data_IF_646680142835
#
_entry.id   IF_646680142835
#
_cell.length_a   1.000
_cell.length_b   1.000
_cell.length_c   1.000
_cell.angle_alpha   90.00
_cell.angle_beta   90.00
_cell.angle_gamma   90.00
#
_symmetry.space_group_name_H-M   'P 1'
#
loop_
_entity.id
_entity.type
_entity.pdbx_description
1 polymer ?
#
# COMPACT_ATOMS: atom_id res chain seq x y z
N UNK A 1 4.91 -16.09 21.63
CA UNK A 1 3.58 -16.60 21.36
C UNK A 1 3.25 -16.54 19.67
N UNK A 2 2.94 -17.83 19.16
CA UNK A 2 2.21 -17.64 17.94
C UNK A 2 1.21 -16.52 17.55
N UNK A 3 0.31 -16.52 18.21
CA UNK A 3 -0.79 -15.08 18.15
C UNK A 3 0.18 -13.89 18.14
N UNK A 4 1.36 -13.63 18.66
CA UNK A 4 1.97 -11.93 19.16
C UNK A 4 2.96 -12.38 18.03
N UNK A 5 2.90 -12.93 17.06
CA UNK A 5 4.37 -13.29 16.17
C UNK A 5 3.40 -12.70 14.88
N UNK A 6 2.01 -13.47 14.29
CA UNK A 6 1.23 -12.67 13.78
C UNK A 6 0.69 -11.30 13.83
N UNK A 7 0.49 -11.00 14.46
CA UNK A 7 0.07 -9.66 15.06
C UNK A 7 1.21 -8.67 14.81
N UNK A 8 2.57 -9.13 15.05
CA UNK A 8 3.78 -8.14 14.55
C UNK A 8 3.66 -8.13 13.13
N UNK A 9 3.41 -9.31 12.58
CA UNK A 9 3.46 -9.31 10.86
C UNK A 9 2.76 -8.09 10.36
N UNK A 10 1.41 -8.35 10.67
CA UNK A 10 0.23 -7.67 10.00
C UNK A 10 0.45 -6.09 10.29
N UNK A 11 1.27 -5.47 11.62
CA UNK A 11 1.58 -4.47 11.86
C UNK A 11 2.43 -3.67 10.80
N UNK A 12 3.64 -4.69 10.60
CA UNK A 12 4.71 -4.28 9.70
C UNK A 12 4.25 -4.15 7.95
N UNK A 13 3.34 -4.46 7.75
CA UNK A 13 2.60 -4.73 6.38
C UNK A 13 1.49 -3.73 6.68
N UNK A 14 1.02 -3.28 7.44
CA UNK A 14 -0.50 -1.97 7.66
C UNK A 14 0.19 -0.78 7.73
N UNK A 15 0.79 -0.81 8.74
CA UNK A 15 1.46 0.50 9.10
C UNK A 15 2.30 1.46 8.37
N UNK A 16 2.23 2.46 8.34
CA UNK A 16 3.18 2.87 7.10
C UNK A 16 4.31 3.26 7.38
N UNK A 17 4.56 3.80 9.29
CA UNK A 17 6.01 3.78 9.70
C UNK A 17 7.02 2.31 9.71
N UNK A 18 6.28 1.08 9.97
CA UNK A 18 6.88 0.04 9.86
C UNK A 18 7.17 -0.67 8.98
N UNK A 19 6.79 -0.69 7.20
CA UNK A 19 6.75 -0.59 6.26
C UNK A 19 8.05 -0.59 5.66
N UNK A 20 8.54 -1.16 4.64
CA UNK A 20 9.59 -1.42 4.08
C UNK A 20 9.70 0.11 3.33
N UNK A 21 10.80 0.81 2.88
CA UNK A 21 10.88 2.04 2.21
C UNK A 21 10.58 1.33 0.38
N UNK A 22 10.00 1.40 -0.30
CA UNK A 22 9.67 1.59 -1.40
C UNK A 22 10.93 1.26 -2.28
N UNK A 23 12.04 2.73 -1.88
CA UNK A 23 13.12 3.15 -2.28
C UNK A 23 14.35 2.70 -1.16
N UNK A 24 14.38 1.53 -0.61
CA UNK A 24 15.24 1.33 0.15
C UNK A 24 16.00 0.10 -0.59
N UNK A 25 17.73 0.68 -1.05
CA UNK A 25 18.07 -0.14 -1.65
C UNK A 25 18.73 -1.73 -1.28
N UNK A 26 18.80 -1.83 -0.16
CA UNK A 26 19.11 -2.97 0.66
C UNK A 26 17.64 -4.20 1.02
N UNK A 27 16.25 -3.51 0.62
CA UNK A 27 15.17 -3.73 1.05
C UNK A 27 14.93 -3.92 2.46
N UNK A 28 15.63 -3.21 3.19
CA UNK A 28 15.66 -3.49 5.14
C UNK A 28 15.25 -2.15 5.30
N UNK A 29 15.74 -0.86 5.01
CA UNK A 29 15.12 -0.19 5.61
C UNK A 29 13.93 0.62 5.98
N UNK A 30 13.49 0.76 7.00
CA UNK A 30 11.67 1.15 7.00
C UNK A 30 11.68 2.75 6.90
N UNK A 31 10.06 3.28 6.40
CA UNK A 31 9.95 4.49 6.23
C UNK A 31 10.13 5.07 7.12
N UNK A 32 9.82 4.69 9.06
CA UNK A 32 10.07 5.48 9.90
C UNK A 32 11.80 5.96 10.17
N UNK A 33 12.88 4.93 9.89
CA UNK A 33 14.43 5.40 9.75
C UNK A 33 14.59 6.30 9.06
N UNK A 34 14.22 5.91 7.70
CA UNK A 34 14.38 7.11 6.61
C UNK A 34 13.79 8.70 6.89
N UNK A 35 12.65 8.88 7.40
CA UNK A 35 12.10 9.96 7.97
C UNK A 35 13.03 10.03 8.74
N UNK A 36 13.52 9.64 9.91
CA UNK A 36 14.72 10.17 10.65
C UNK A 36 16.02 10.67 10.40
N UNK A 37 16.77 9.81 9.41
CA UNK A 37 17.48 10.57 8.64
C UNK A 37 17.70 11.39 7.82
N UNK A 38 16.27 11.67 7.12
CA UNK A 38 15.81 13.09 6.70
C UNK A 38 16.11 14.18 7.75
N UNK A 39 14.86 13.73 8.95
CA UNK A 39 14.67 14.70 9.86
C UNK A 39 16.39 15.34 10.21
N UNK A 40 17.52 14.28 10.55
CA UNK A 40 18.62 14.82 11.19
C UNK A 40 19.21 15.08 9.79
N UNK A 41 19.41 15.46 9.11
CA UNK A 41 20.13 15.96 7.85
C UNK A 41 19.63 17.21 7.83
N UNK A 42 18.43 17.74 7.96
CA UNK A 42 18.14 19.34 7.78
C UNK A 42 17.81 19.45 8.93
N UNK A 43 18.17 19.15 9.95
CA UNK A 43 18.14 19.57 11.59
C UNK A 43 16.67 19.75 12.01
N UNK A 44 15.73 18.96 11.47
CA UNK A 44 14.31 19.37 11.86
C UNK A 44 13.68 18.03 12.11
N UNK A 45 12.53 18.33 12.99
CA UNK A 45 11.77 17.10 13.45
C UNK A 45 10.84 17.13 12.51
N UNK A 46 10.57 15.82 11.77
CA UNK A 46 8.95 15.63 10.77
C UNK A 46 8.54 14.95 11.22
N UNK A 47 7.52 14.72 11.31
CA UNK A 47 7.01 13.79 11.56
C UNK A 47 5.12 13.66 10.73
N UNK A 48 4.74 12.16 10.50
CA UNK A 48 3.89 12.28 9.73
C UNK A 48 2.03 11.99 10.43
N UNK A 49 1.99 13.26 10.31
CA UNK A 49 0.23 13.45 11.00
C UNK A 49 -0.18 12.26 10.62
N UNK A 50 -0.71 12.45 9.05
CA UNK A 50 -1.82 12.23 8.28
C UNK A 50 -1.90 12.14 6.75
N UNK A 51 -1.79 10.46 6.42
CA UNK A 51 -1.98 10.20 4.63
C UNK A 51 -3.07 9.83 3.98
N UNK A 52 -3.51 10.29 2.83
CA UNK A 52 -4.89 9.64 2.54
C UNK A 52 -4.41 9.35 1.09
N UNK A 53 -4.90 7.96 0.43
CA UNK A 53 -3.98 7.12 -1.07
C UNK A 53 -5.50 7.05 -1.63
N UNK A 54 -5.66 7.42 -2.33
CA UNK A 54 -6.63 7.88 -3.63
C UNK A 54 -6.42 6.86 -4.50
N UNK A 55 -7.46 5.50 -5.09
CA UNK A 55 -6.90 5.01 -6.25
C UNK A 55 -8.43 5.00 -7.26
N UNK A 56 -8.26 5.48 -8.62
CA UNK A 56 -9.41 5.29 -8.99
C UNK A 56 -10.12 3.75 -9.20
N UNK A 57 -11.18 3.58 -9.29
CA UNK A 57 -12.21 2.63 -9.08
C UNK A 57 -12.33 2.25 -7.67
N UNK A 58 -11.45 2.47 -6.42
CA UNK A 58 -11.89 2.30 -5.25
C UNK A 58 -13.03 2.42 -4.83
N UNK A 59 -13.57 0.96 -4.30
CA UNK A 59 -14.51 0.77 -3.35
C UNK A 59 -15.92 0.50 -4.66
N UNK A 60 -15.29 0.36 -6.10
CA UNK A 60 -16.25 0.21 -7.15
C UNK A 60 -16.36 -1.16 -7.27
N UNK A 61 -17.29 -1.85 -7.85
CA UNK A 61 -17.46 -3.11 -8.32
C UNK A 61 -16.55 -3.41 -9.62
N UNK A 62 -15.67 -3.97 -10.30
CA UNK A 62 -15.04 -3.89 -11.50
C UNK A 62 -16.21 -4.68 -11.98
N UNK A 63 -16.84 -4.66 -13.19
CA UNK A 63 -18.21 -4.65 -14.07
C UNK A 63 -17.02 -5.85 -14.83
N UNK A 64 -17.11 -7.46 -14.53
CA UNK A 64 -16.68 -8.01 -15.42
C UNK A 64 -17.88 -8.47 -17.01
N UNK A 65 -17.28 -7.83 -18.05
CA UNK A 65 -17.99 -7.71 -19.47
C UNK A 65 -17.34 -8.54 -20.27
N UNK A 66 -17.48 -9.72 -20.56
CA UNK A 66 -17.56 -11.18 -21.27
C UNK A 66 -17.80 -10.71 -22.52
N UNK A 67 -17.09 -10.15 -23.39
CA UNK A 67 -17.12 -9.68 -24.86
C UNK A 67 -17.73 -10.69 -25.78
N UNK A 68 -17.40 -11.97 -25.29
CA UNK A 68 -17.67 -13.19 -26.24
C UNK A 68 -19.26 -13.47 -26.29
N UNK A 69 -19.87 -13.17 -24.96
CA UNK A 69 -21.54 -13.20 -24.70
C UNK A 69 -22.29 -12.03 -25.32
N UNK A 70 -21.23 -10.96 -25.28
CA UNK A 70 -22.11 -9.47 -25.86
C UNK A 70 -21.60 -9.94 -27.54
N UNK A 71 -21.01 -9.89 -28.03
CA UNK A 71 -20.73 -10.30 -29.77
C UNK A 71 -22.22 -11.68 -29.72
N UNK A 72 -22.04 -12.77 -29.16
CA UNK A 72 -22.99 -14.11 -29.39
C UNK A 72 -24.50 -13.32 -29.03
N UNK A 73 -24.64 -12.61 -28.40
CA UNK A 73 -25.90 -11.81 -28.02
C UNK A 73 -26.44 -10.80 -29.34
N UNK A 74 -25.53 -9.98 -29.90
CA UNK A 74 -25.46 -9.44 -30.69
C UNK A 74 -25.60 -9.73 -32.22
N UNK A 75 -24.93 -11.06 -32.49
CA UNK A 75 -25.25 -12.22 -33.91
C UNK A 75 -26.51 -12.78 -33.89
N UNK A 76 -27.20 -13.33 -32.49
CA UNK A 76 -28.54 -13.82 -31.99
C UNK A 76 -29.51 -13.67 -32.36
N UNK A 77 -29.71 -12.13 -32.74
CA UNK A 77 -30.97 -11.19 -33.29
C UNK A 77 -30.89 -11.31 -34.57
#
# INVERSE_FOLDING_TARGET
GMVMGRINKELKEICLLDQVYVKAEDGKQSVAKYVEEVAKANGAKIAIKSFVRFETGEGIEKKEENFAEEVAKQMNM
#
